data_IF_169614074219
#
_entry.id   IF_169614074219
#
_cell.length_a   1.000
_cell.length_b   1.000
_cell.length_c   1.000
_cell.angle_alpha   90.00
_cell.angle_beta   90.00
_cell.angle_gamma   90.00
#
_symmetry.space_group_name_H-M   'P 1'
#
loop_
_entity.id
_entity.type
_entity.pdbx_description
1 polymer ?
#
# COMPACT_ATOMS: atom_id res chain seq x y z
N UNK A 1 2.81 -6.77 -9.72
CA UNK A 1 3.74 -7.11 -9.64
C UNK A 1 4.94 -6.09 -10.04
N UNK A 2 5.77 -6.18 -9.26
CA UNK A 2 7.06 -5.06 -8.89
C UNK A 2 8.03 -5.15 -10.48
N UNK A 3 7.37 -3.74 -10.69
CA UNK A 3 8.58 -3.45 -11.77
C UNK A 3 9.16 -2.71 -11.74
N UNK A 4 10.74 -2.76 -11.38
CA UNK A 4 11.82 -1.26 -11.13
C UNK A 4 11.70 -1.27 -12.35
N UNK A 5 11.52 0.07 -12.81
CA UNK A 5 11.13 0.91 -14.28
C UNK A 5 13.47 0.96 -13.97
N UNK A 6 14.11 0.39 -14.80
CA UNK A 6 15.03 0.89 -15.28
C UNK A 6 15.22 1.74 -16.51
N UNK A 7 15.84 3.30 -16.03
CA UNK A 7 15.60 4.02 -17.03
C UNK A 7 17.30 3.63 -18.25
N UNK A 8 16.49 4.04 -19.67
CA UNK A 8 17.00 3.34 -20.84
C UNK A 8 18.04 4.22 -21.27
N UNK A 9 19.26 4.84 -20.06
CA UNK A 9 20.71 5.46 -20.43
C UNK A 9 21.85 5.14 -19.99
N UNK A 10 21.70 3.22 -19.97
CA UNK A 10 23.34 2.59 -19.54
C UNK A 10 23.29 2.03 -20.29
N UNK A 11 24.41 1.32 -21.09
CA UNK A 11 24.46 0.27 -21.95
C UNK A 11 24.90 -1.18 -21.27
N UNK A 12 24.57 -2.28 -21.93
CA UNK A 12 24.35 -3.45 -21.35
C UNK A 12 26.03 -4.37 -21.01
N UNK A 13 25.89 -4.41 -19.24
CA UNK A 13 27.20 -4.82 -19.20
C UNK A 13 26.94 -6.71 -20.40
N UNK A 14 28.44 -7.09 -20.31
CA UNK A 14 28.62 -8.17 -20.98
C UNK A 14 28.15 -9.43 -19.63
N UNK A 15 27.19 -9.83 -21.04
CA UNK A 15 26.50 -11.40 -20.77
C UNK A 15 27.19 -12.38 -20.00
N UNK A 16 27.36 -12.50 -18.47
CA UNK A 16 27.26 -13.55 -17.90
C UNK A 16 26.18 -13.68 -16.45
N UNK A 17 25.10 -14.91 -16.89
CA UNK A 17 23.89 -15.44 -16.22
C UNK A 17 23.82 -15.48 -14.88
N UNK A 18 23.81 -14.24 -14.03
CA UNK A 18 23.72 -14.05 -12.92
C UNK A 18 22.73 -13.40 -12.56
N UNK A 19 21.19 -14.12 -12.05
CA UNK A 19 20.12 -12.68 -12.03
C UNK A 19 20.75 -12.26 -10.45
N UNK A 20 21.77 -11.18 -10.81
CA UNK A 20 22.34 -10.77 -9.06
C UNK A 20 21.54 -9.09 -9.21
N UNK A 21 20.73 -8.63 -8.40
CA UNK A 21 19.99 -7.17 -8.24
C UNK A 21 21.13 -6.70 -8.19
N UNK A 22 21.86 -6.02 -8.95
CA UNK A 22 22.78 -4.74 -8.40
C UNK A 22 22.17 -3.84 -8.52
N UNK A 23 22.09 -3.12 -7.47
CA UNK A 23 21.59 -1.55 -6.91
C UNK A 23 23.01 -0.92 -7.06
N UNK A 24 22.85 -0.30 -7.67
CA UNK A 24 24.23 0.54 -8.35
C UNK A 24 24.62 1.32 -7.23
N UNK A 25 25.98 1.47 -6.67
CA UNK A 25 26.53 1.71 -5.60
C UNK A 25 26.55 3.24 -5.54
N UNK A 26 26.40 3.78 -6.70
CA UNK A 26 26.49 5.67 -6.92
C UNK A 26 25.21 6.23 -6.43
N UNK A 27 24.47 5.90 -5.92
CA UNK A 27 22.77 6.61 -5.84
C UNK A 27 23.00 5.95 -3.96
N UNK A 28 23.65 6.98 -3.42
CA UNK A 28 23.36 7.04 -2.27
C UNK A 28 23.38 8.48 -1.78
N UNK A 29 21.47 9.07 -1.52
CA UNK A 29 20.88 9.57 -0.63
C UNK A 29 19.47 10.42 -1.06
N UNK A 30 18.91 9.01 -1.71
CA UNK A 30 17.40 9.14 -1.83
C UNK A 30 16.64 7.77 -1.91
N UNK A 31 16.63 7.59 -0.26
CA UNK A 31 16.53 5.99 -0.34
C UNK A 31 14.84 5.64 0.20
N UNK A 32 13.88 6.32 -0.36
CA UNK A 32 12.50 5.87 -0.85
C UNK A 32 12.43 4.73 -2.58
N UNK A 33 11.99 3.63 -1.79
CA UNK A 33 11.08 3.28 -3.40
C UNK A 33 9.54 3.30 -3.27
N UNK A 34 8.59 2.81 -4.49
CA UNK A 34 7.11 2.92 -4.35
C UNK A 34 6.94 1.62 -4.45
N UNK A 35 5.87 1.24 -3.66
CA UNK A 35 4.93 -0.37 -4.15
C UNK A 35 3.43 0.15 -4.59
N UNK A 36 2.99 -0.42 -5.18
CA UNK A 36 1.49 -0.39 -5.75
C UNK A 36 1.05 -2.17 -4.77
N UNK A 37 0.23 -1.81 -3.87
CA UNK A 37 -0.45 -3.10 -3.36
C UNK A 37 -2.12 -3.29 -4.14
N UNK A 38 -1.84 -4.24 -4.02
CA UNK A 38 -3.37 -4.97 -4.49
C UNK A 38 -4.46 -5.85 -3.48
N UNK A 39 -5.54 -6.18 -3.11
CA UNK A 39 -6.13 -7.20 -2.11
C UNK A 39 -5.29 -8.11 -2.63
N UNK A 40 -4.80 -9.31 -1.65
CA UNK A 40 -4.76 -10.32 -2.40
C UNK A 40 -5.41 -11.53 -2.85
N UNK A 41 -6.60 -11.51 -2.51
CA UNK A 41 -7.40 -12.28 -2.96
C UNK A 41 -7.93 -12.23 -4.52
N UNK A 42 -8.23 -10.80 -4.64
CA UNK A 42 -8.69 -10.47 -6.33
C UNK A 42 -7.25 -10.76 -7.22
N UNK A 43 -5.97 -10.32 -6.47
CA UNK A 43 -4.26 -10.41 -7.36
C UNK A 43 -4.52 -12.16 -7.58
N UNK A 44 -4.88 -13.01 -6.94
CA UNK A 44 -5.18 -14.54 -6.62
C UNK A 44 -5.80 -15.35 -7.97
N UNK A 45 -7.17 -14.22 -7.78
CA UNK A 45 -7.73 -14.54 -9.12
C UNK A 45 -7.28 -13.90 -10.52
N UNK A 46 -6.96 -12.47 -10.42
CA UNK A 46 -6.33 -11.99 -11.30
C UNK A 46 -5.43 -12.69 -12.24
N UNK A 47 -4.52 -13.24 -11.19
CA UNK A 47 -2.91 -14.43 -11.76
C UNK A 47 -3.89 -15.90 -11.98
N UNK A 48 -4.97 -15.87 -11.45
CA UNK A 48 -5.23 -17.29 -12.24
C UNK A 48 -5.38 -17.24 -13.68
N UNK A 49 -6.85 -16.47 -13.89
CA UNK A 49 -6.85 -16.00 -15.37
C UNK A 49 -6.41 -15.89 -16.05
N UNK A 50 -4.88 -14.73 -15.81
CA UNK A 50 -3.93 -14.62 -16.58
C UNK A 50 -2.87 -15.79 -17.09
N UNK A 51 -2.08 -16.32 -15.98
CA UNK A 51 -1.71 -17.48 -16.20
C UNK A 51 -2.86 -18.66 -17.20
N UNK A 52 -3.48 -18.83 -17.17
CA UNK A 52 -4.61 -19.81 -18.43
C UNK A 52 -4.22 -19.42 -19.74
N UNK A 53 -3.96 -17.40 -20.15
CA UNK A 53 -4.00 -17.15 -21.30
C UNK A 53 -2.92 -16.84 -21.89
N UNK A 54 -1.57 -16.08 -20.63
CA UNK A 54 -0.43 -15.60 -21.19
C UNK A 54 0.49 -16.08 -21.90
N UNK A 55 0.30 -17.12 -22.69
CA UNK A 55 1.11 -18.02 -23.89
C UNK A 55 2.96 -17.59 -23.76
N UNK A 56 2.95 -16.12 -23.90
CA UNK A 56 3.97 -15.38 -23.98
C UNK A 56 5.10 -15.87 -22.43
N UNK A 57 4.65 -16.33 -21.24
CA UNK A 57 5.07 -16.08 -20.23
C UNK A 57 5.52 -17.55 -19.67
N UNK A 58 7.02 -17.36 -19.51
CA UNK A 58 7.57 -19.00 -18.00
C UNK A 58 6.37 -19.40 -17.72
N UNK A 59 5.46 -18.87 -16.89
CA UNK A 59 4.68 -19.44 -16.16
C UNK A 59 3.33 -19.95 -16.33
N UNK A 60 3.28 -19.49 -17.68
CA UNK A 60 2.26 -19.81 -18.50
C UNK A 60 1.65 -21.07 -18.04
N UNK A 61 0.47 -21.31 -17.40
CA UNK A 61 -0.01 -22.62 -17.33
C UNK A 61 -1.52 -23.12 -17.98
N UNK A 62 -1.66 -23.66 -19.23
CA UNK A 62 -2.69 -23.88 -20.08
C UNK A 62 -3.67 -24.83 -19.01
N UNK A 63 -3.19 -25.58 -18.40
CA UNK A 63 -4.39 -26.17 -17.81
C UNK A 63 -5.15 -25.42 -16.81
N UNK A 64 -4.87 -24.11 -16.36
CA UNK A 64 -5.72 -22.97 -15.66
C UNK A 64 -7.16 -22.96 -16.26
N UNK A 65 -7.14 -23.02 -17.86
CA UNK A 65 -8.20 -22.59 -18.96
C UNK A 65 -9.44 -24.00 -18.08
N UNK A 66 -8.86 -24.89 -17.75
CA UNK A 66 -9.81 -26.30 -17.93
C UNK A 66 -10.57 -26.23 -16.50
N UNK A 67 -9.74 -25.70 -15.37
CA UNK A 67 -9.92 -25.87 -14.10
C UNK A 67 -10.90 -24.57 -13.59
N UNK A 68 -11.29 -24.74 -12.40
CA UNK A 68 -12.07 -23.89 -11.80
C UNK A 68 -11.23 -23.24 -10.54
N UNK A 69 -11.69 -21.90 -10.55
CA UNK A 69 -11.09 -21.30 -9.26
C UNK A 69 -10.34 -21.98 -8.23
N UNK A 70 -12.02 -22.88 -7.90
CA UNK A 70 -12.24 -23.46 -6.60
C UNK A 70 -10.88 -24.56 -6.74
N UNK A 71 -10.13 -25.42 -7.39
CA UNK A 71 -9.24 -26.49 -8.37
C UNK A 71 -8.17 -25.78 -7.65
N UNK A 72 -8.12 -24.58 -8.26
CA UNK A 72 -6.51 -23.86 -8.57
C UNK A 72 -6.41 -23.63 -6.68
N UNK A 73 -7.43 -22.97 -6.10
CA UNK A 73 -7.39 -22.68 -4.33
C UNK A 73 -6.79 -23.47 -3.99
N UNK A 74 -7.38 -25.55 -4.25
CA UNK A 74 -6.77 -26.19 -3.15
C UNK A 74 -5.18 -26.88 -3.69
N UNK A 75 -5.19 -26.11 -4.96
CA UNK A 75 -3.83 -26.77 -5.82
C UNK A 75 -2.46 -26.45 -4.88
N UNK A 76 -1.16 -26.90 -5.31
CA UNK A 76 0.18 -26.21 -4.85
C UNK A 76 0.35 -25.37 -6.16
N UNK A 77 -0.31 -24.73 -7.45
CA UNK A 77 -0.02 -23.65 -7.63
C UNK A 77 -0.30 -22.28 -7.84
N UNK A 78 -0.57 -22.56 -6.74
CA UNK A 78 -1.63 -20.93 -6.22
C UNK A 78 -0.30 -20.63 -5.21
N UNK A 79 -0.24 -19.11 -5.56
CA UNK A 79 0.91 -18.20 -5.29
C UNK A 79 0.22 -18.19 -3.38
N UNK A 80 1.17 -18.13 -2.43
CA UNK A 80 0.30 -17.69 -0.72
C UNK A 80 1.64 -16.84 0.10
N UNK A 81 1.21 -16.13 0.16
CA UNK A 81 1.51 -15.09 1.09
C UNK A 81 2.59 -14.53 0.50
N UNK A 82 2.66 -14.26 -0.84
CA UNK A 82 3.52 -13.59 -1.80
C UNK A 82 4.30 -12.39 -1.83
N UNK A 83 3.59 -11.61 -1.15
CA UNK A 83 3.93 -10.08 -1.01
C UNK A 83 5.15 -10.43 0.41
N UNK A 84 4.52 -10.93 1.63
CA UNK A 84 4.99 -11.11 2.78
C UNK A 84 6.29 -11.95 2.74
N UNK A 85 6.34 -13.18 1.89
CA UNK A 85 7.29 -13.91 1.18
C UNK A 85 8.86 -12.67 0.55
N UNK A 86 8.03 -11.94 -0.46
CA UNK A 86 9.28 -10.86 -0.88
C UNK A 86 9.81 -10.00 -0.07
N UNK A 87 9.15 -9.74 1.05
CA UNK A 87 9.55 -8.06 2.25
C UNK A 87 10.71 -8.77 2.89
N UNK A 88 9.89 -10.00 3.39
CA UNK A 88 10.69 -10.54 4.56
C UNK A 88 12.11 -11.46 3.96
N UNK A 89 11.71 -11.62 2.58
CA UNK A 89 12.92 -12.19 1.92
C UNK A 89 13.05 -14.11 2.43
N UNK A 90 11.88 -14.31 2.86
CA UNK A 90 11.49 -16.13 2.82
C UNK A 90 10.76 -16.46 1.97
N UNK A 91 11.31 -17.01 0.83
CA UNK A 91 11.10 -17.63 -0.59
C UNK A 91 10.10 -19.01 -0.55
N UNK A 92 10.83 -19.86 0.33
CA UNK A 92 10.60 -21.59 0.64
C UNK A 92 9.92 -21.46 1.59
N UNK A 93 10.74 -21.72 3.09
CA UNK A 93 9.68 -21.73 4.47
C UNK A 93 8.55 -21.47 4.00
N UNK A 94 8.26 -22.13 5.57
CA UNK A 94 7.04 -21.57 6.29
C UNK A 94 7.02 -20.00 6.55
N UNK A 95 5.84 -19.45 6.51
CA UNK A 95 5.98 -17.89 6.94
C UNK A 95 5.63 -18.18 8.55
N UNK A 96 5.96 -16.70 9.30
CA UNK A 96 5.42 -16.72 11.26
C UNK A 96 4.96 -15.35 10.86
N UNK A 97 4.59 -14.81 12.10
CA UNK A 97 3.50 -13.49 11.98
C UNK A 97 5.26 -12.79 12.35
N UNK A 98 6.30 -12.92 12.47
CA UNK A 98 7.66 -12.47 12.38
C UNK A 98 8.41 -11.73 11.52
N UNK A 99 7.88 -12.91 10.05
CA UNK A 99 8.15 -12.37 8.54
C UNK A 99 7.11 -11.55 8.36
N UNK A 100 5.88 -11.26 8.74
CA UNK A 100 4.70 -10.39 8.43
C UNK A 100 5.72 -8.80 9.16
N UNK A 101 5.80 -8.89 10.50
CA UNK A 101 6.73 -7.77 11.10
C UNK A 101 7.58 -7.73 10.32
N UNK A 102 8.28 -8.25 10.05
CA UNK A 102 9.29 -7.85 8.75
C UNK A 102 9.24 -7.29 7.57
N UNK A 103 7.91 -7.55 7.28
CA UNK A 103 7.85 -7.22 5.99
C UNK A 103 6.90 -5.72 6.04
N UNK A 104 6.13 -5.53 7.05
CA UNK A 104 5.87 -4.49 7.38
C UNK A 104 6.63 -3.44 8.12
N UNK A 105 7.67 -3.23 8.18
CA UNK A 105 8.90 -2.16 9.05
C UNK A 105 9.28 -2.24 7.06
N UNK A 106 9.80 -2.76 6.23
CA UNK A 106 9.76 -2.04 4.88
C UNK A 106 9.29 -1.65 4.24
N UNK A 107 8.08 -1.92 4.32
CA UNK A 107 6.86 -0.83 4.01
C UNK A 107 7.26 0.14 4.59
N UNK A 108 6.92 0.09 6.15
CA UNK A 108 6.63 1.41 6.42
C UNK A 108 8.00 2.36 6.78
N UNK A 109 9.48 1.75 6.51
CA UNK A 109 10.58 2.74 6.46
C UNK A 109 11.06 2.69 5.27
N UNK A 110 11.01 1.97 4.00
CA UNK A 110 11.33 2.06 2.21
C UNK A 110 10.48 2.43 1.32
N UNK A 111 9.17 2.44 1.45
CA UNK A 111 8.46 2.31 0.48
C UNK A 111 6.81 3.82 0.87
N UNK A 112 6.75 4.76 -0.16
CA UNK A 112 5.79 5.03 -0.35
C UNK A 112 5.20 4.04 -1.29
N UNK A 113 3.84 4.08 -0.17
CA UNK A 113 2.33 3.07 -0.37
C UNK A 113 1.95 3.39 -1.41
N UNK A 114 1.07 2.66 -2.85
CA UNK A 114 0.18 3.22 -3.02
C UNK A 114 -0.89 1.72 -3.25
N UNK A 115 -2.00 1.76 -3.58
CA UNK A 115 -3.40 1.21 -3.39
C UNK A 115 -4.00 0.72 -4.92
N UNK A 116 -4.11 -0.27 -5.69
CA UNK A 116 -4.44 -0.22 -7.20
C UNK A 116 -5.94 0.16 -6.96
N UNK A 117 -6.73 0.37 -5.84
CA UNK A 117 -8.10 0.51 -6.27
C UNK A 117 -7.95 1.84 -6.29
N UNK A 118 -7.06 2.69 -5.82
CA UNK A 118 -6.98 4.35 -5.25
C UNK A 118 -5.89 4.69 -6.44
N UNK A 119 -5.79 3.79 -7.96
CA UNK A 119 -4.91 4.09 -8.86
C UNK A 119 -3.97 5.64 -8.93
N UNK A 120 -5.55 6.58 -9.64
CA UNK A 120 -5.26 7.76 -9.33
C UNK A 120 -4.46 8.41 -8.71
N UNK A 121 -4.84 8.49 -7.30
CA UNK A 121 -4.35 9.10 -6.42
C UNK A 121 -3.08 8.54 -5.48
N UNK A 122 -2.77 7.02 -6.22
CA UNK A 122 -1.43 6.48 -5.82
C UNK A 122 -0.32 6.85 -6.75
N UNK A 123 -0.77 7.15 -8.23
CA UNK A 123 0.49 7.92 -9.13
C UNK A 123 0.65 9.30 -8.98
N UNK A 124 -0.71 10.28 -8.59
CA UNK A 124 -0.16 11.15 -8.33
C UNK A 124 1.11 11.58 -6.81
N UNK A 125 0.88 11.10 -6.25
CA UNK A 125 1.66 11.03 -4.54
C UNK A 125 2.91 10.26 -4.64
N UNK A 126 2.95 9.52 -6.09
CA UNK A 126 4.01 8.82 -6.89
C UNK A 126 5.03 10.41 -7.27
N UNK A 127 4.47 10.66 -8.29
CA UNK A 127 4.57 11.87 -8.81
C UNK A 127 5.48 12.95 -7.97
N UNK A 128 4.36 13.70 -7.36
CA UNK A 128 4.52 14.66 -6.62
C UNK A 128 5.80 14.07 -5.28
N UNK A 129 6.06 13.22 -4.76
CA UNK A 129 6.79 12.68 -3.73
C UNK A 129 8.12 12.60 -4.71
N UNK A 130 8.70 12.13 -5.87
CA UNK A 130 10.22 11.58 -6.67
C UNK A 130 9.73 13.06 -7.61
N UNK A 131 8.67 14.04 -8.05
CA UNK A 131 9.48 15.02 -8.51
C UNK A 131 9.13 14.64 -10.21
N UNK A 132 8.19 13.84 -10.93
CA UNK A 132 8.25 13.21 -11.94
C UNK A 132 7.48 14.42 -12.54
N UNK A 133 8.12 15.38 -13.41
CA UNK A 133 7.38 16.54 -14.30
C UNK A 133 6.75 15.76 -15.37
N UNK A 134 5.42 15.86 -15.62
CA UNK A 134 4.50 15.82 -16.77
C UNK A 134 4.98 17.47 -17.54
N UNK A 135 5.46 17.19 -18.99
CA UNK A 135 6.45 18.40 -19.41
C UNK A 135 5.54 18.99 -20.40
N UNK A 136 4.15 18.32 -20.48
CA UNK A 136 3.59 18.84 -21.74
C UNK A 136 1.81 18.67 -21.31
N UNK A 137 1.10 19.29 -21.93
CA UNK A 137 -0.51 18.42 -21.96
C UNK A 137 -0.48 17.44 -22.44
N UNK A 138 -0.04 17.08 -24.24
CA UNK A 138 -0.04 15.50 -24.40
C UNK A 138 0.64 14.58 -23.39
N UNK A 139 1.78 14.98 -22.85
CA UNK A 139 2.44 13.94 -21.85
C UNK A 139 1.35 13.94 -20.72
N UNK A 140 0.36 14.69 -19.97
CA UNK A 140 -0.89 14.87 -19.29
C UNK A 140 -1.37 14.01 -19.77
N UNK A 141 -2.18 13.70 -20.72
CA UNK A 141 -3.34 13.28 -21.53
C UNK A 141 -2.85 11.97 -21.39
N UNK A 142 -1.90 11.82 -22.16
CA UNK A 142 -1.18 10.04 -22.58
C UNK A 142 -1.15 9.69 -20.59
N UNK A 143 -0.47 10.32 -19.61
CA UNK A 143 -0.81 10.02 -18.34
C UNK A 143 -1.82 9.37 -17.65
N UNK A 144 -3.03 10.33 -18.05
CA UNK A 144 -4.18 10.50 -17.57
C UNK A 144 -4.89 9.29 -18.09
N UNK A 145 -4.76 9.02 -19.37
CA UNK A 145 -5.26 7.52 -20.09
C UNK A 145 -4.77 6.59 -19.68
N UNK A 146 -3.16 6.37 -19.16
CA UNK A 146 -2.48 5.25 -19.16
C UNK A 146 -3.39 5.53 -17.28
N UNK A 147 -3.72 5.88 -16.80
CA UNK A 147 -4.31 5.30 -15.61
C UNK A 147 -5.65 4.96 -15.55
N UNK A 148 -6.32 5.25 -16.27
CA UNK A 148 -7.86 5.38 -16.96
C UNK A 148 -7.62 3.55 -17.52
N UNK A 149 -7.22 3.52 -18.58
CA UNK A 149 -7.28 2.27 -19.65
C UNK A 149 -6.27 1.11 -19.07
N UNK A 150 -5.09 1.45 -17.78
CA UNK A 150 -4.25 0.44 -17.67
C UNK A 150 -4.72 -0.89 -18.40
N UNK A 151 -3.31 -1.37 -19.46
CA UNK A 151 -3.73 -2.36 -20.34
C UNK A 151 -3.90 -3.55 -19.82
N UNK A 152 -3.91 -3.74 -19.14
CA UNK A 152 -3.67 -5.12 -18.06
C UNK A 152 -5.20 -5.87 -16.91
N UNK A 153 -6.06 -4.90 -17.51
CA UNK A 153 -7.25 -5.40 -16.51
C UNK A 153 -7.98 -6.70 -17.65
N UNK A 154 -7.58 -7.60 -17.36
CA UNK A 154 -8.08 -9.18 -18.00
C UNK A 154 -9.52 -9.19 -16.96
N UNK A 155 -10.81 -8.44 -17.41
CA UNK A 155 -12.01 -8.98 -17.02
C UNK A 155 -11.97 -10.64 -16.58
N UNK A 156 -12.26 -10.46 -15.08
CA UNK A 156 -12.68 -12.03 -14.76
C UNK A 156 -13.40 -11.48 -13.54
N UNK A 157 -14.59 -12.76 -13.61
CA UNK A 157 -15.55 -12.60 -12.18
C UNK A 157 -14.70 -11.86 -11.03
N UNK A 158 -15.64 -11.37 -10.54
CA UNK A 158 -15.42 -10.81 -9.11
C UNK A 158 -15.81 -12.09 -7.98
N UNK A 159 -15.17 -12.54 -7.03
CA UNK A 159 -15.54 -13.69 -6.18
C UNK A 159 -15.61 -12.90 -5.17
N UNK A 160 -17.38 -13.78 -4.77
CA UNK A 160 -18.02 -13.38 -3.42
C UNK A 160 -17.26 -13.64 -2.09
N UNK A 161 -16.81 -12.16 -1.21
CA UNK A 161 -16.23 -12.88 -0.17
C UNK A 161 -17.45 -13.43 0.78
N UNK A 162 -16.81 -14.78 1.59
CA UNK A 162 -17.27 -15.73 2.24
C UNK A 162 -17.80 -17.44 1.28
N UNK A 163 -17.25 -16.85 -0.18
CA UNK A 163 -17.75 -18.29 -0.91
C UNK A 163 -16.32 -19.17 -0.84
N UNK A 164 -16.38 -20.51 -0.66
CA UNK A 164 -15.93 -21.45 -0.72
C UNK A 164 -14.42 -21.38 -1.12
N UNK A 165 -14.38 -21.20 -2.33
CA UNK A 165 -13.12 -19.95 -3.26
C UNK A 165 -12.15 -19.23 -2.27
N UNK A 166 -13.20 -18.44 -2.21
CA UNK A 166 -12.40 -17.10 -1.41
C UNK A 166 -11.97 -17.53 0.02
N UNK A 167 -12.70 -18.37 0.64
CA UNK A 167 -12.12 -18.81 2.20
C UNK A 167 -10.66 -19.68 1.97
N UNK A 168 -10.54 -20.83 0.94
CA UNK A 168 -9.71 -21.65 0.29
C UNK A 168 -8.20 -19.91 0.51
N UNK A 169 -8.56 -18.55 -0.86
CA UNK A 169 -7.90 -18.27 -0.92
C UNK A 169 -7.12 -16.86 0.05
N UNK A 170 -8.53 -16.82 1.20
CA UNK A 170 -8.40 -16.07 1.92
C UNK A 170 -6.77 -16.59 3.14
N UNK A 171 -7.07 -18.33 3.61
CA UNK A 171 -6.36 -19.06 4.39
C UNK A 171 -5.31 -18.73 3.61
N UNK A 172 -4.77 -18.90 2.62
CA UNK A 172 -3.43 -19.12 2.00
C UNK A 172 -2.58 -18.06 2.07
N UNK A 173 -3.50 -16.56 1.52
CA UNK A 173 -3.21 -15.17 1.84
C UNK A 173 -2.95 -14.78 3.24
N UNK A 174 -3.45 -15.24 4.17
CA UNK A 174 -3.78 -14.67 5.37
C UNK A 174 -2.83 -13.52 6.41
N UNK A 175 -1.31 -13.83 5.78
CA UNK A 175 -0.31 -12.80 6.23
C UNK A 175 -0.25 -11.85 5.20
N UNK A 176 -0.48 -12.23 3.77
CA UNK A 176 -0.58 -11.13 2.64
C UNK A 176 -1.91 -9.68 3.01
N UNK A 177 -3.30 -10.68 3.70
CA UNK A 177 -4.27 -10.15 3.76
C UNK A 177 -3.95 -9.34 4.76
N UNK A 178 -3.21 -9.41 6.19
CA UNK A 178 -2.84 -8.75 7.07
C UNK A 178 -2.02 -7.47 6.54
N UNK A 179 -1.08 -7.81 5.64
CA UNK A 179 -0.26 -6.78 5.29
C UNK A 179 -0.94 -5.99 4.27
N UNK A 180 -1.86 -6.22 3.71
CA UNK A 180 -2.65 -5.24 2.72
C UNK A 180 -3.13 -4.10 3.45
N UNK A 181 -4.23 -4.69 4.64
CA UNK A 181 -4.80 -3.73 5.53
C UNK A 181 -3.65 -2.31 6.29
N UNK A 182 -2.79 -2.89 6.72
CA UNK A 182 -1.32 -2.19 6.95
C UNK A 182 -1.00 -0.99 5.84
N UNK A 183 -1.47 -1.87 4.82
CA UNK A 183 -0.92 -1.49 3.47
C UNK A 183 -1.53 0.25 3.43
N UNK A 184 -3.08 -0.10 4.04
CA UNK A 184 -4.02 1.04 3.38
C UNK A 184 -3.91 1.87 4.97
N UNK A 185 -3.80 1.68 5.74
CA UNK A 185 -3.21 2.31 6.89
C UNK A 185 -2.51 3.46 7.02
N UNK A 186 -1.01 2.42 6.42
CA UNK A 186 0.10 3.41 5.82
C UNK A 186 0.04 4.56 4.79
N UNK A 187 -0.94 3.75 3.72
CA UNK A 187 -1.31 4.86 2.58
C UNK A 187 -2.36 5.93 3.12
N UNK A 188 -3.46 6.16 4.34
CA UNK A 188 -4.01 7.10 4.63
C UNK A 188 -2.68 7.80 5.18
N UNK A 189 -1.99 6.82 6.18
CA UNK A 189 -1.07 8.30 6.96
C UNK A 189 0.24 9.11 6.18
N UNK A 190 0.27 8.56 5.27
CA UNK A 190 1.09 9.02 4.24
C UNK A 190 0.23 10.49 3.55
N UNK A 191 -0.42 10.25 3.66
CA UNK A 191 -1.09 11.32 2.56
C UNK A 191 -0.99 12.65 3.00
N UNK A 192 -0.94 12.65 4.58
CA UNK A 192 -0.53 13.76 5.23
C UNK A 192 1.10 14.25 4.88
N UNK A 193 2.42 14.15 4.13
CA UNK A 193 2.95 14.30 3.07
C UNK A 193 3.16 15.14 2.11
N UNK A 194 1.28 15.03 1.77
CA UNK A 194 0.95 15.96 0.45
C UNK A 194 -0.18 16.63 0.68
N UNK A 195 -0.35 17.23 2.31
CA UNK A 195 -1.33 18.27 2.45
C UNK A 195 -0.50 19.31 2.59
N UNK A 196 -1.31 20.65 2.04
CA UNK A 196 -0.51 22.33 2.01
C UNK A 196 -0.39 22.29 3.82
N UNK A 197 0.31 23.11 4.09
CA UNK A 197 0.57 23.61 5.46
C UNK A 197 -0.57 24.83 5.41
N UNK A 198 -1.43 25.16 4.84
CA UNK A 198 -2.44 26.42 4.88
C UNK A 198 -3.59 26.08 4.75
N UNK A 199 -3.92 24.50 4.87
CA UNK A 199 -4.86 23.71 5.54
C UNK A 199 -4.75 23.24 7.20
N UNK A 200 -4.33 23.98 7.81
CA UNK A 200 -4.91 23.79 9.40
C UNK A 200 -5.82 24.22 9.44
N UNK A 201 -6.91 23.40 9.83
CA UNK A 201 -7.98 24.64 10.57
C UNK A 201 -7.69 25.07 11.93
N UNK A 202 -7.54 27.09 11.78
CA UNK A 202 -7.36 27.40 12.79
C UNK A 202 -8.88 27.50 13.50
N UNK A 203 -9.17 26.85 14.69
CA UNK A 203 -10.16 26.96 15.47
C UNK A 203 -10.13 25.30 16.37
N UNK A 204 -8.84 25.28 16.79
CA UNK A 204 -8.99 24.61 18.35
C UNK A 204 -8.91 26.06 19.34
N UNK A 205 -10.21 26.41 19.25
CA UNK A 205 -10.17 27.17 20.99
C UNK A 205 -9.42 26.77 22.01
N UNK A 206 -8.59 27.30 22.71
CA UNK A 206 -8.45 26.62 24.31
C UNK A 206 -9.80 26.49 25.11
N UNK A 207 -9.96 25.10 25.84
CA UNK A 207 -11.06 24.85 26.36
C UNK A 207 -10.70 25.23 27.71
N UNK A 208 -11.99 26.39 28.26
CA UNK A 208 -12.09 26.83 29.26
C UNK A 208 -11.58 26.26 30.24
N UNK A 209 -10.39 26.43 31.13
CA UNK A 209 -9.74 25.75 32.21
C UNK A 209 -10.76 26.56 33.51
N UNK A 210 -11.71 25.27 33.99
CA UNK A 210 -12.45 25.78 34.95
C UNK A 210 -12.10 25.40 36.16
N UNK A 211 -10.93 26.01 36.55
CA UNK A 211 -10.38 26.47 37.83
C UNK A 211 -9.33 27.65 38.48
N UNK A 212 -10.43 28.24 38.76
CA UNK A 212 -9.86 29.39 39.94
C UNK A 212 -10.63 30.53 40.47
N UNK A 213 -11.36 30.82 41.17
CA UNK A 213 -12.23 31.87 41.47
C UNK A 213 -13.28 31.27 42.48
N UNK A 214 -12.95 31.09 44.01
CA UNK A 214 -13.70 31.38 45.47
C UNK A 214 -12.79 31.96 46.42
N UNK A 215 -12.00 32.96 46.28
CA UNK A 215 -11.12 33.41 47.20
C UNK A 215 -11.48 35.02 47.32
N UNK A 216 -12.57 36.06 47.62
CA UNK A 216 -12.73 37.47 47.01
C UNK A 216 -13.57 38.15 48.28
N UNK A 217 -13.36 38.21 49.33
CA UNK A 217 -14.13 39.15 50.48
C UNK A 217 -13.83 40.43 49.81
N UNK A 218 -15.28 41.20 50.33
CA UNK A 218 -15.39 42.60 50.55
C UNK A 218 -16.71 42.82 51.32
N UNK A 219 -17.00 43.50 52.40
CA UNK A 219 -16.44 44.61 53.24
C UNK A 219 -17.52 44.91 54.34
N UNK A 220 -16.92 44.74 55.20
CA UNK A 220 -17.61 46.49 56.46
C UNK A 220 -18.67 47.29 56.34
N UNK A 221 -19.89 46.89 57.02
CA UNK A 221 -20.03 48.20 57.80
C UNK A 221 -21.50 47.54 59.04
N UNK A 222 -21.29 47.68 60.28
CA UNK A 222 -21.85 48.40 61.41
C UNK A 222 -23.05 48.14 62.21
N UNK A 223 -23.11 47.49 63.29
CA UNK A 223 -23.96 47.62 64.32
C UNK A 223 -25.85 46.80 63.64
N UNK A 224 -26.12 46.73 65.05
CA UNK A 224 -26.29 47.06 66.43
C UNK A 224 -26.71 45.62 67.33
N UNK A 225 -25.99 45.71 68.34
CA UNK A 225 -27.00 44.52 69.56
C UNK A 225 -28.48 44.99 70.14
N UNK A 226 -28.96 44.60 71.25
CA UNK A 226 -28.34 43.49 71.91
C UNK A 226 -29.43 42.36 72.54
N UNK A 227 -28.80 41.67 73.69
CA UNK A 227 -29.62 40.70 74.78
C UNK A 227 -30.87 40.25 74.29
N UNK A 228 -30.98 38.64 74.15
CA UNK A 228 -30.70 38.22 76.15
C UNK A 228 -29.97 36.68 75.91
#
# INVERSE_FOLDING_TARGET
FFRVIKYPDSPPPPLSYTRTYFVHPKIIFTRSMFTMMRNPIERAVSLFHYLGVADWEPTYDPDLAYISIEMYARSKRIEHNWMVRFLSNELERDLTEKHLDVAKEVLRKKCLVGILDEKAESFMRFEKYFGWPLPSEEAKSCHENFIENASNKHDHPLIEEGSAAWELLSVKNDLDMKLYEYGKELFREQARLFMNKNQQPQNAAPVPNQQTAQIGAASDEQNNAPMV
#
